data_IF_921178631535
#
_entry.id   IF_921178631535
#
_cell.length_a   1.000
_cell.length_b   1.000
_cell.length_c   1.000
_cell.angle_alpha   90.00
_cell.angle_beta   90.00
_cell.angle_gamma   90.00
#
_symmetry.space_group_name_H-M   'P 1'
#
loop_
_entity.id
_entity.type
_entity.pdbx_description
1 polymer ?
#
# COMPACT_ATOMS: atom_id res chain seq x y z
N UNK A 1 -3.50 11.92 34.32
CA UNK A 1 -1.30 11.64 33.87
C UNK A 1 -1.70 11.93 32.83
N UNK A 2 -0.80 12.54 32.54
CA UNK A 2 -0.35 12.56 31.05
C UNK A 2 1.12 11.84 30.78
N UNK A 3 0.55 11.17 29.57
CA UNK A 3 1.59 10.00 28.92
C UNK A 3 2.41 10.88 28.30
N UNK A 4 4.23 10.54 28.39
CA UNK A 4 4.89 10.77 27.66
C UNK A 4 4.92 10.31 26.32
N UNK A 5 5.22 10.95 25.21
CA UNK A 5 5.07 10.53 23.78
C UNK A 5 6.26 9.13 23.92
N UNK A 6 7.31 9.34 24.36
CA UNK A 6 8.27 8.26 24.41
C UNK A 6 7.23 6.66 24.99
N UNK A 7 6.86 6.78 26.26
CA UNK A 7 6.08 5.93 26.48
C UNK A 7 5.19 5.45 25.26
N UNK A 8 4.48 6.34 24.60
CA UNK A 8 3.48 5.68 23.87
C UNK A 8 4.24 5.12 22.59
N UNK A 9 5.20 5.58 22.34
CA UNK A 9 6.33 4.47 20.98
C UNK A 9 6.94 3.65 21.70
N UNK A 10 7.48 3.65 22.67
CA UNK A 10 8.29 2.32 23.22
C UNK A 10 7.05 0.92 23.45
N UNK A 11 5.50 1.51 23.92
CA UNK A 11 4.20 0.72 23.89
C UNK A 11 4.12 0.33 22.92
N UNK A 12 4.00 1.22 21.93
CA UNK A 12 3.70 0.87 20.47
C UNK A 12 4.85 -0.02 19.20
N UNK A 13 5.72 0.33 19.75
CA UNK A 13 6.69 -0.61 19.00
C UNK A 13 6.75 -2.31 19.83
N UNK A 14 6.33 -2.07 20.99
CA UNK A 14 6.37 -3.33 21.52
C UNK A 14 5.08 -4.48 21.38
N UNK A 15 4.31 -3.26 21.17
CA UNK A 15 2.45 -4.19 20.69
C UNK A 15 2.29 -4.30 19.54
N UNK A 16 3.21 -3.83 18.26
CA UNK A 16 3.30 -3.53 16.89
C UNK A 16 4.16 -5.01 16.40
N UNK A 17 3.79 -5.83 16.09
CA UNK A 17 5.05 -6.94 15.40
C UNK A 17 4.19 -6.78 13.79
N UNK A 18 5.22 -6.13 12.98
CA UNK A 18 4.94 -5.86 11.72
C UNK A 18 5.22 -7.69 10.42
N UNK A 19 5.58 -8.50 11.44
CA UNK A 19 5.34 -9.91 11.14
C UNK A 19 3.88 -10.57 11.30
N UNK A 20 3.82 -10.44 12.31
CA UNK A 20 2.41 -10.44 12.94
C UNK A 20 1.30 -9.90 11.92
N UNK A 21 1.36 -8.91 12.03
CA UNK A 21 0.60 -7.75 11.01
C UNK A 21 0.77 -8.81 9.86
N UNK A 22 1.39 -8.85 8.85
CA UNK A 22 1.93 -9.24 7.62
C UNK A 22 1.08 -10.74 7.41
N UNK A 23 1.13 -12.00 8.73
CA UNK A 23 0.13 -12.85 8.95
C UNK A 23 -0.94 -12.59 8.64
N UNK A 24 -1.40 -11.42 9.86
CA UNK A 24 -2.91 -11.30 10.03
C UNK A 24 -3.43 -10.62 7.96
N UNK A 25 -3.27 -10.02 8.04
CA UNK A 25 -3.42 -9.64 6.06
C UNK A 25 -3.46 -11.16 5.50
N UNK A 26 -1.99 -11.90 5.24
CA UNK A 26 -2.82 -12.78 4.72
C UNK A 26 -3.35 -13.91 5.26
N UNK A 27 -3.71 -14.02 6.40
CA UNK A 27 -4.86 -14.87 6.71
C UNK A 27 -5.77 -14.19 6.23
N UNK A 28 -6.26 -13.28 6.54
CA UNK A 28 -7.54 -12.61 6.26
C UNK A 28 -7.67 -12.61 4.44
N UNK A 29 -7.00 -12.24 3.52
CA UNK A 29 -7.27 -12.19 2.37
C UNK A 29 -6.98 -13.33 1.70
N UNK A 30 -6.37 -14.31 2.10
CA UNK A 30 -6.50 -16.09 1.66
C UNK A 30 -7.61 -16.69 2.05
N UNK A 31 -8.42 -16.33 2.80
CA UNK A 31 -9.78 -16.72 3.22
C UNK A 31 -10.46 -17.37 1.78
N UNK A 32 -10.95 -18.30 1.57
CA UNK A 32 -11.30 -18.88 0.08
C UNK A 32 -12.61 -19.16 0.42
N UNK A 33 -13.55 -18.68 1.71
CA UNK A 33 -14.79 -19.06 1.63
C UNK A 33 -15.58 -17.46 1.07
N UNK A 34 -16.58 -18.11 0.35
CA UNK A 34 -17.35 -17.02 -0.61
C UNK A 34 -18.18 -15.77 0.63
N UNK A 35 -18.66 -16.60 2.03
CA UNK A 35 -19.13 -16.00 3.10
C UNK A 35 -18.45 -15.53 3.81
N UNK A 36 -16.75 -15.82 3.88
CA UNK A 36 -16.01 -15.41 4.87
C UNK A 36 -16.17 -14.00 5.36
N UNK A 37 -15.94 -13.59 6.79
CA UNK A 37 -16.41 -12.54 7.14
C UNK A 37 -14.61 -12.04 7.37
N UNK A 38 -14.51 -11.17 5.73
CA UNK A 38 -12.96 -10.33 5.72
C UNK A 38 -12.81 -8.53 6.45
N UNK A 39 -12.29 -8.70 6.92
CA UNK A 39 -11.66 -6.70 7.50
C UNK A 39 -11.11 -6.69 6.04
N UNK A 40 -10.24 -7.25 4.96
CA UNK A 40 -9.76 -6.32 3.83
C UNK A 40 -10.59 -6.69 2.96
N UNK A 41 -11.42 -5.84 1.99
CA UNK A 41 -12.21 -5.80 0.45
C UNK A 41 -11.29 -6.38 0.10
N UNK A 42 -11.58 -7.35 -0.79
CA UNK A 42 -10.51 -8.37 -1.76
C UNK A 42 -10.65 -6.73 -3.05
N UNK A 43 -11.45 -6.47 -3.62
CA UNK A 43 -11.80 -5.84 -4.69
C UNK A 43 -11.04 -4.31 -4.31
N UNK A 44 -11.16 -3.77 -3.66
CA UNK A 44 -10.78 -2.73 -3.25
C UNK A 44 -9.17 -2.53 -2.76
N UNK A 45 -8.45 -3.73 -2.35
CA UNK A 45 -7.30 -3.86 -2.19
C UNK A 45 -6.40 -4.42 -3.68
N UNK A 46 -7.02 -4.94 -4.85
CA UNK A 46 -6.62 -4.69 -5.87
C UNK A 46 -6.74 -3.55 -6.48
N UNK A 47 -7.82 -2.75 -6.82
CA UNK A 47 -7.99 -1.39 -6.70
C UNK A 47 -6.58 -0.78 -6.68
N UNK A 48 -6.72 -0.45 -5.17
CA UNK A 48 -5.25 -0.19 -4.27
C UNK A 48 -3.71 -0.31 -5.07
N UNK A 49 -4.08 -1.40 -5.36
CA UNK A 49 -2.55 -2.51 -6.01
C UNK A 49 -2.45 -2.36 -7.33
N UNK A 50 -3.32 -1.45 -8.15
CA UNK A 50 -3.68 -0.97 -9.34
C UNK A 50 -2.71 0.28 -9.48
N UNK A 51 -3.33 0.93 -8.50
CA UNK A 51 -2.77 2.31 -7.97
C UNK A 51 -1.75 2.82 -7.72
N UNK A 52 -1.05 1.70 -6.56
CA UNK A 52 0.02 1.84 -6.17
C UNK A 52 1.08 1.34 -7.11
N UNK A 53 0.72 0.61 -8.36
CA UNK A 53 1.60 0.71 -9.71
C UNK A 53 2.41 1.89 -9.99
N UNK A 54 1.81 3.23 -9.82
CA UNK A 54 2.34 4.19 -10.47
C UNK A 54 3.27 4.41 -9.49
N UNK A 55 3.33 4.57 -7.93
CA UNK A 55 4.15 4.50 -7.10
C UNK A 55 5.77 3.53 -6.85
N UNK A 56 5.86 2.61 -7.69
CA UNK A 56 6.37 1.49 -7.86
C UNK A 56 6.13 0.05 -7.31
N UNK A 57 5.02 0.20 -6.79
CA UNK A 57 4.24 -1.31 -6.78
C UNK A 57 4.56 -2.13 -8.00
N UNK A 58 4.79 -3.50 -7.31
CA UNK A 58 4.34 -4.54 -8.23
C UNK A 58 2.92 -4.74 -8.30
N UNK A 59 1.77 -4.41 -9.00
CA UNK A 59 0.95 -4.77 -8.42
C UNK A 59 0.40 -6.12 -9.33
N UNK A 60 0.23 -6.84 -9.80
CA UNK A 60 0.07 -8.41 -10.36
C UNK A 60 0.66 -9.24 -9.14
N UNK A 61 2.07 -8.71 -7.84
CA UNK A 61 2.04 -9.71 -7.29
C UNK A 61 1.71 -9.83 -6.40
N UNK A 62 0.29 -9.31 -6.17
CA UNK A 62 -0.98 -9.98 -5.66
C UNK A 62 -1.71 -11.27 -5.39
N UNK A 63 -1.34 -11.46 -6.86
CA UNK A 63 -2.37 -12.64 -7.47
C UNK A 63 -0.97 -13.84 -6.98
N UNK A 64 -1.78 -15.26 -7.06
CA UNK A 64 -0.75 -16.04 -6.71
C UNK A 64 0.08 -16.70 -8.02
N UNK A 65 1.01 -17.17 -7.55
CA UNK A 65 2.07 -17.21 -8.59
C UNK A 65 2.48 -18.60 -8.53
N UNK A 66 2.27 -19.53 -10.06
CA UNK A 66 2.60 -20.86 -9.92
C UNK A 66 4.24 -20.84 -9.50
N UNK A 67 4.86 -20.45 -10.35
CA UNK A 67 6.63 -20.58 -10.57
C UNK A 67 6.88 -20.11 -8.91
N UNK A 68 6.11 -19.68 -7.95
CA UNK A 68 6.74 -19.20 -6.93
C UNK A 68 5.85 -19.48 -5.75
N UNK A 69 5.36 -20.80 -5.97
CA UNK A 69 4.16 -21.41 -5.22
C UNK A 69 4.79 -21.88 -4.01
N UNK A 70 6.22 -22.27 -3.62
CA UNK A 70 6.63 -22.85 -2.90
C UNK A 70 7.01 -21.20 -1.64
N UNK A 71 6.47 -19.55 -1.92
CA UNK A 71 6.52 -18.85 -0.98
C UNK A 71 5.09 -18.51 -0.63
N UNK A 72 3.79 -19.53 -0.54
CA UNK A 72 2.26 -18.77 -0.66
C UNK A 72 2.19 -20.51 1.12
N UNK A 73 1.13 -19.97 1.87
CA UNK A 73 0.96 -20.79 2.60
C UNK A 73 -0.43 -21.01 2.05
N UNK A 74 -0.62 -22.19 1.24
CA UNK A 74 -1.38 -23.09 0.45
C UNK A 74 -1.72 -22.76 -0.85
N UNK A 75 -2.75 -23.01 -1.63
CA UNK A 75 -2.72 -22.59 -3.11
C UNK A 75 -4.37 -21.93 -3.26
N UNK A 76 -4.92 -21.05 -3.86
CA UNK A 76 -6.65 -20.66 -4.77
C UNK A 76 -6.87 -21.49 -4.94
N UNK A 77 -8.27 -22.59 -4.75
CA UNK A 77 -9.41 -23.00 -5.02
C UNK A 77 -9.75 -22.88 -6.58
N UNK A 78 -10.21 -23.84 -7.12
CA UNK A 78 -10.39 -23.78 -8.81
C UNK A 78 -11.18 -22.17 -9.09
N UNK A 79 -10.94 -21.17 -9.79
CA UNK A 79 -11.80 -20.12 -9.68
C UNK A 79 -11.43 -18.84 -9.41
N UNK A 80 -10.64 -18.95 -7.93
CA UNK A 80 -10.26 -18.18 -7.32
C UNK A 80 -8.53 -17.76 -7.90
N UNK A 81 -8.06 -18.41 -8.90
CA UNK A 81 -6.78 -17.82 -9.54
C UNK A 81 -7.23 -16.53 -9.81
N UNK A 82 -8.00 -16.00 -9.97
CA UNK A 82 -8.01 -14.60 -10.37
C UNK A 82 -8.19 -13.18 -9.21
N UNK A 83 -8.34 -13.60 -8.11
CA UNK A 83 -8.83 -13.26 -6.82
C UNK A 83 -7.29 -12.84 -6.27
N UNK A 84 -7.02 -11.66 -5.48
CA UNK A 84 -6.36 -11.57 -4.87
C UNK A 84 -5.76 -12.98 -3.37
N UNK A 85 -4.39 -13.01 -3.76
CA UNK A 85 -4.00 -14.13 -2.66
C UNK A 85 -2.50 -14.10 -2.48
N UNK A 86 -2.06 -13.68 -1.20
CA UNK A 86 -0.89 -13.40 -0.75
C UNK A 86 0.40 -14.09 -0.03
N UNK A 87 1.41 -14.08 -0.53
CA UNK A 87 2.36 -14.91 0.16
C UNK A 87 2.48 -13.67 1.10
N UNK A 88 3.64 -14.38 2.46
CA UNK A 88 3.94 -13.26 3.70
C UNK A 88 4.83 -12.55 3.15
N UNK A 89 5.77 -12.77 2.06
CA UNK A 89 6.39 -11.72 1.05
C UNK A 89 6.06 -10.38 0.86
N UNK A 90 4.55 -10.91 0.07
CA UNK A 90 4.03 -9.60 -0.77
C UNK A 90 3.11 -8.94 0.12
N UNK A 91 2.80 -9.45 1.74
CA UNK A 91 1.97 -8.99 2.67
C UNK A 91 2.96 -8.05 3.35
N UNK A 92 4.47 -7.64 3.56
CA UNK A 92 5.66 -7.23 3.90
C UNK A 92 5.45 -5.72 3.14
N UNK A 93 5.69 -6.38 1.51
CA UNK A 93 5.91 -5.18 0.43
C UNK A 93 4.66 -4.17 0.99
N UNK A 94 3.57 -4.64 0.57
CA UNK A 94 2.54 -3.95 0.91
C UNK A 94 2.26 -2.90 2.05
N UNK A 95 3.00 -3.36 3.64
CA UNK A 95 2.75 -2.89 4.24
C UNK A 95 4.29 -1.92 3.89
N UNK A 96 5.26 -2.13 3.88
CA UNK A 96 6.58 -1.37 3.86
C UNK A 96 5.78 -0.24 2.81
N UNK A 97 4.83 -0.61 1.63
CA UNK A 97 4.76 0.89 0.58
C UNK A 97 3.70 1.57 1.34
N UNK A 98 2.93 1.06 2.06
CA UNK A 98 1.51 1.44 2.84
C UNK A 98 2.30 2.97 3.90
N UNK A 99 2.98 2.10 4.47
CA UNK A 99 3.70 3.18 5.60
C UNK A 99 4.74 4.17 5.61
N UNK A 100 5.64 3.94 4.04
CA UNK A 100 7.13 4.45 3.75
C UNK A 100 6.52 5.53 2.68
N UNK A 101 5.35 5.88 2.10
CA UNK A 101 5.20 6.55 1.39
C UNK A 101 4.31 7.87 1.86
N UNK A 102 4.27 7.65 3.36
CA UNK A 102 3.96 9.40 3.58
C UNK A 102 5.40 10.34 3.73
N UNK A 103 6.37 9.94 3.64
CA UNK A 103 7.80 10.38 3.94
C UNK A 103 7.59 11.27 2.45
N UNK A 104 7.36 11.43 1.63
CA UNK A 104 7.67 11.40 -0.43
C UNK A 104 6.73 12.47 -0.46
N UNK A 105 6.12 13.36 0.21
CA UNK A 105 5.34 14.76 -0.15
C UNK A 105 5.77 15.63 0.82
N UNK A 106 7.18 16.18 0.62
CA UNK A 106 7.26 17.27 0.87
C UNK A 106 6.73 18.12 -0.41
N UNK A 107 5.92 19.21 -0.01
CA UNK A 107 5.00 20.53 -0.83
C UNK A 107 6.16 20.69 -1.97
N UNK A 108 6.06 20.75 -3.70
CA UNK A 108 6.83 21.09 -4.12
C UNK A 108 6.68 22.43 -3.79
N UNK A 109 8.38 23.20 -3.68
CA UNK A 109 8.63 24.26 -3.16
C UNK A 109 8.10 25.11 -4.12
N UNK A 110 7.02 26.09 -3.47
CA UNK A 110 7.00 27.26 -3.66
C UNK A 110 7.93 28.07 -5.43
N UNK A 111 6.94 28.15 -6.71
CA UNK A 111 7.77 28.17 -7.64
C UNK A 111 8.62 29.31 -7.36
N UNK A 112 9.97 29.51 -7.88
CA UNK A 112 11.09 30.13 -7.22
C UNK A 112 10.33 31.60 -8.06
N UNK A 113 10.98 33.21 -7.48
CA UNK A 113 9.90 34.11 -8.10
C UNK A 113 10.36 34.46 -9.42
N UNK A 114 11.36 34.40 -10.07
CA UNK A 114 11.84 33.72 -11.74
C UNK A 114 11.07 33.02 -12.35
N UNK A 115 10.58 31.68 -11.90
CA UNK A 115 9.90 31.14 -12.16
C UNK A 115 8.27 31.17 -12.16
N UNK A 116 7.71 32.02 -11.03
CA UNK A 116 6.14 32.79 -11.09
C UNK A 116 6.35 34.48 -12.04
N UNK A 117 7.55 35.24 -12.25
CA UNK A 117 8.23 35.89 -13.42
C UNK A 117 7.67 35.87 -14.77
N UNK A 118 8.52 34.27 -15.33
CA UNK A 118 8.54 34.21 -16.60
C UNK A 118 7.10 33.26 -16.50
N UNK A 119 6.25 32.68 -15.33
CA UNK A 119 4.89 32.35 -16.12
C UNK A 119 3.82 33.71 -16.05
N UNK A 120 4.36 34.27 -16.02
CA UNK A 120 3.26 35.34 -15.29
C UNK A 120 3.98 35.95 -17.43
N UNK A 121 5.38 36.68 -17.40
CA UNK A 121 5.74 37.18 -18.67
C UNK A 121 5.10 36.08 -20.05
N UNK A 122 4.84 35.22 -19.66
CA UNK A 122 4.87 33.95 -20.76
C UNK A 122 3.42 33.62 -21.55
N UNK A 123 2.44 34.33 -19.96
CA UNK A 123 1.13 34.19 -20.38
C UNK A 123 -0.03 34.94 -21.44
N UNK A 124 -0.22 34.45 -22.37
CA UNK A 124 -0.81 35.82 -23.61
C UNK A 124 -2.30 36.48 -22.88
N UNK A 125 -1.48 37.96 -23.17
CA UNK A 125 -2.19 38.70 -22.65
C UNK A 125 -3.49 38.56 -23.77
N UNK A 126 -4.73 37.96 -22.85
CA UNK A 126 -5.90 38.06 -23.20
C UNK A 126 -6.53 40.07 -24.55
N UNK A 127 -6.58 39.48 -25.55
CA UNK A 127 -6.85 41.38 -26.61
C UNK A 127 -7.95 41.20 -26.64
N UNK A 128 -8.53 42.27 -25.83
CA UNK A 128 -9.71 43.33 -25.77
C UNK A 128 -8.99 44.27 -27.17
#
# INVERSE_FOLDING_TARGET
RRVRPNQIMATFKRQFNVAELAGAIVSDMNQQALDAERVIDRDLFAKWASEAGASGFESHSIYFNEDSAGDYEGRPEQGGEYQPFLSRKVAMRVLVHMFTQGSAKEPAAPPTEKEALLAFLLSPKDST
#
